data_IF_925473278025
#
_entry.id   IF_925473278025
#
_cell.length_a   1.000
_cell.length_b   1.000
_cell.length_c   1.000
_cell.angle_alpha   90.00
_cell.angle_beta   90.00
_cell.angle_gamma   90.00
#
_symmetry.space_group_name_H-M   'P 1'
#
loop_
_entity.id
_entity.type
_entity.pdbx_description
1 polymer ?
#
# COMPACT_ATOMS: atom_id res chain seq x y z
N UNK A 1 4.20 67.98 -34.27
CA UNK A 1 3.52 67.45 -33.54
C UNK A 1 4.54 65.81 -32.63
N UNK A 2 5.07 66.41 -31.93
CA UNK A 2 6.37 65.08 -31.10
C UNK A 2 5.77 63.84 -30.54
N UNK A 3 5.60 63.06 -30.91
CA UNK A 3 5.41 61.74 -30.46
C UNK A 3 7.12 60.87 -30.09
N UNK A 4 6.73 60.59 -28.71
CA UNK A 4 7.97 60.12 -28.35
C UNK A 4 7.89 58.63 -28.13
N UNK A 5 9.22 58.28 -28.71
CA UNK A 5 9.91 56.66 -28.71
C UNK A 5 9.90 56.12 -27.15
N UNK A 6 8.72 55.27 -26.59
CA UNK A 6 8.93 54.42 -25.33
C UNK A 6 9.59 53.27 -25.89
N UNK A 7 11.25 53.03 -25.47
CA UNK A 7 12.05 51.61 -25.03
C UNK A 7 11.51 50.81 -24.48
N UNK A 8 11.03 49.95 -24.43
CA UNK A 8 10.81 49.14 -23.11
C UNK A 8 12.15 47.90 -22.92
N UNK A 9 12.76 47.84 -21.44
CA UNK A 9 13.93 46.98 -21.12
C UNK A 9 13.61 46.15 -20.72
N UNK A 10 13.96 44.88 -21.51
CA UNK A 10 13.24 43.63 -21.20
C UNK A 10 14.90 42.71 -20.26
N UNK A 11 14.07 43.55 -18.71
CA UNK A 11 15.26 42.66 -17.53
C UNK A 11 15.08 41.29 -17.32
N UNK A 12 15.84 40.27 -18.13
CA UNK A 12 15.75 38.99 -18.06
C UNK A 12 16.82 38.40 -16.40
N UNK A 13 16.04 38.49 -15.47
CA UNK A 13 15.67 37.59 -14.52
C UNK A 13 16.38 36.47 -14.35
N UNK A 14 17.33 35.89 -14.19
CA UNK A 14 17.99 34.29 -14.36
C UNK A 14 17.82 34.19 -12.90
N UNK A 15 16.28 33.47 -12.56
CA UNK A 15 16.51 32.51 -11.22
C UNK A 15 17.28 31.16 -11.47
N UNK A 16 18.96 31.44 -11.34
CA UNK A 16 19.82 29.75 -10.97
C UNK A 16 18.91 29.68 -9.78
N UNK A 17 17.92 28.53 -9.80
CA UNK A 17 17.65 27.84 -8.77
C UNK A 17 18.68 27.05 -8.66
N UNK A 18 19.45 26.91 -7.68
CA UNK A 18 20.27 26.07 -7.75
C UNK A 18 20.18 25.31 -6.61
N UNK A 19 18.25 24.69 -6.68
CA UNK A 19 18.74 23.20 -5.75
C UNK A 19 19.25 22.28 -5.98
N UNK A 20 20.28 21.96 -4.75
CA UNK A 20 21.07 20.56 -4.55
C UNK A 20 19.42 19.50 -4.56
N UNK A 21 19.16 19.09 -5.86
CA UNK A 21 18.47 17.68 -5.97
C UNK A 21 19.24 16.82 -5.49
N UNK A 22 18.95 16.49 -3.85
CA UNK A 22 20.17 15.37 -3.56
C UNK A 22 19.53 14.35 -4.86
N UNK A 23 20.79 13.23 -5.74
CA UNK A 23 20.19 12.32 -6.50
C UNK A 23 19.38 11.14 -5.15
N UNK A 24 17.87 10.67 -5.74
CA UNK A 24 17.32 9.83 -4.83
C UNK A 24 18.56 8.66 -4.37
N UNK A 25 18.75 8.15 -3.21
CA UNK A 25 19.88 7.37 -2.96
C UNK A 25 19.39 6.10 -3.58
N UNK A 26 20.47 5.81 -4.36
CA UNK A 26 20.31 4.60 -5.34
C UNK A 26 19.73 3.40 -4.66
N UNK A 27 18.06 2.68 -4.45
CA UNK A 27 17.86 1.98 -3.87
C UNK A 27 18.74 0.78 -3.77
N UNK A 28 19.26 0.14 -2.48
CA UNK A 28 20.10 -0.80 -1.95
C UNK A 28 19.39 -2.41 -3.06
N UNK A 29 19.91 -2.37 -3.76
CA UNK A 29 19.47 -3.77 -4.39
C UNK A 29 19.69 -5.22 -3.05
N UNK A 30 18.44 -6.24 -3.07
CA UNK A 30 18.57 -7.08 -2.41
C UNK A 30 18.86 -8.32 -3.18
N UNK A 31 19.47 -9.43 -2.90
CA UNK A 31 20.38 -10.66 -3.66
C UNK A 31 18.85 -11.38 -3.20
N UNK A 32 18.33 -11.54 -4.50
CA UNK A 32 17.41 -12.66 -4.89
C UNK A 32 18.04 -14.20 -4.63
N UNK A 33 17.02 -15.54 -4.64
CA UNK A 33 17.19 -16.60 -4.46
C UNK A 33 17.96 -17.03 -5.94
N UNK A 34 18.81 -18.07 -6.30
CA UNK A 34 19.01 -18.37 -7.82
C UNK A 34 18.32 -18.75 -8.26
N UNK A 35 17.42 -19.84 -7.94
CA UNK A 35 16.13 -20.09 -8.67
C UNK A 35 15.05 -19.24 -8.15
N UNK A 36 14.68 -18.65 -9.69
CA UNK A 36 13.67 -17.78 -10.18
C UNK A 36 12.47 -18.35 -9.51
N UNK A 37 11.88 -19.59 -9.47
CA UNK A 37 11.03 -19.90 -9.27
C UNK A 37 10.69 -20.04 -7.30
N UNK A 38 11.63 -19.62 -6.71
CA UNK A 38 12.07 -19.44 -5.01
C UNK A 38 10.76 -18.62 -4.77
N UNK A 39 10.00 -18.65 -3.43
CA UNK A 39 9.34 -17.87 -2.89
C UNK A 39 10.48 -16.95 -2.23
N UNK A 40 10.00 -15.44 -2.68
CA UNK A 40 10.93 -14.55 -1.90
C UNK A 40 10.23 -14.00 -1.09
N UNK A 41 8.45 -13.57 -1.21
CA UNK A 41 7.55 -13.19 -0.53
C UNK A 41 6.71 -13.96 -0.23
N UNK A 42 6.14 -14.29 1.31
CA UNK A 42 4.50 -15.12 1.32
C UNK A 42 3.55 -14.28 2.11
N UNK A 43 2.24 -14.30 1.89
CA UNK A 43 1.49 -13.67 2.80
C UNK A 43 0.23 -15.18 2.84
N UNK A 44 0.20 -15.16 4.36
CA UNK A 44 -0.91 -16.06 4.75
C UNK A 44 -1.85 -15.30 5.89
N UNK A 45 -3.05 -15.93 6.07
CA UNK A 45 -3.95 -15.54 6.90
C UNK A 45 -4.34 -17.06 7.82
N UNK A 46 -3.83 -16.92 9.09
CA UNK A 46 -4.26 -18.61 9.33
C UNK A 46 -5.20 -18.58 10.68
N UNK A 47 -5.73 -19.77 10.46
CA UNK A 47 -6.93 -19.85 11.88
C UNK A 47 -7.67 -18.46 11.54
N UNK A 48 -8.38 -18.15 12.71
CA UNK A 48 -9.86 -17.00 12.75
C UNK A 48 -10.80 -17.97 12.26
N UNK A 49 -12.28 -17.37 12.62
CA UNK A 49 -13.50 -17.37 11.96
C UNK A 49 -13.58 -17.54 10.38
N UNK A 50 -13.87 -18.61 10.08
CA UNK A 50 -14.14 -18.52 8.51
C UNK A 50 -14.29 -19.61 7.30
N UNK A 51 -14.50 -19.95 6.07
CA UNK A 51 -14.60 -20.69 4.98
C UNK A 51 -13.76 -21.79 5.41
N UNK A 52 -13.53 -22.79 5.42
CA UNK A 52 -12.20 -23.57 5.50
C UNK A 52 -11.40 -23.75 4.20
N UNK A 53 -10.35 -24.01 4.29
CA UNK A 53 -9.43 -24.04 3.35
C UNK A 53 -9.50 -25.31 2.35
N UNK A 54 -9.47 -25.21 0.98
CA UNK A 54 -8.72 -26.37 0.08
C UNK A 54 -7.37 -27.05 0.62
N UNK A 55 -6.72 -26.33 0.56
CA UNK A 55 -5.42 -26.36 0.92
C UNK A 55 -4.95 -25.39 2.00
N UNK A 56 -3.93 -25.87 1.97
CA UNK A 56 -2.69 -25.31 3.15
C UNK A 56 -1.74 -24.87 2.57
N UNK A 57 -1.69 -23.68 1.69
CA UNK A 57 -0.62 -22.92 1.22
C UNK A 57 -0.90 -21.51 1.12
N UNK A 58 0.08 -20.53 1.24
CA UNK A 58 0.06 -19.13 1.45
C UNK A 58 -0.95 -18.85 0.31
N UNK A 59 -1.92 -17.78 1.09
CA UNK A 59 -3.16 -16.97 0.24
C UNK A 59 -2.65 -16.05 -0.75
N UNK A 60 -0.91 -15.79 -0.71
CA UNK A 60 -0.05 -15.05 -1.83
C UNK A 60 1.04 -15.78 -1.62
N UNK A 61 2.34 -15.67 -2.85
CA UNK A 61 3.25 -15.78 -3.09
C UNK A 61 3.76 -14.76 -4.09
N UNK A 62 4.93 -14.56 -4.09
CA UNK A 62 6.03 -13.38 -4.87
C UNK A 62 6.89 -14.18 -5.15
N UNK A 63 7.36 -14.66 -6.10
CA UNK A 63 8.60 -15.83 -6.82
C UNK A 63 9.55 -14.62 -7.23
N UNK A 64 11.25 -14.87 -7.17
CA UNK A 64 12.17 -14.35 -7.15
C UNK A 64 12.46 -13.74 -8.94
N UNK A 65 11.60 -13.96 -9.85
CA UNK A 65 11.12 -13.96 -10.94
C UNK A 65 10.06 -12.72 -11.52
N UNK A 66 9.30 -11.97 -10.05
CA UNK A 66 8.78 -11.18 -10.32
C UNK A 66 6.96 -11.89 -10.17
N UNK A 67 6.75 -13.21 -10.34
CA UNK A 67 5.75 -13.51 -10.53
C UNK A 67 4.86 -13.59 -9.46
N UNK A 68 3.40 -13.24 -9.41
CA UNK A 68 2.73 -13.57 -8.04
C UNK A 68 1.57 -14.20 -8.09
N UNK A 69 1.38 -15.33 -7.09
CA UNK A 69 0.62 -16.19 -7.27
C UNK A 69 -0.15 -16.14 -5.83
N UNK A 70 -1.82 -15.98 -6.29
CA UNK A 70 -3.06 -16.10 -5.80
C UNK A 70 -3.31 -17.41 -5.54
N UNK A 71 -3.08 -18.60 -5.14
CA UNK A 71 -4.05 -19.61 -5.09
C UNK A 71 -5.19 -19.86 -4.73
N UNK A 72 -6.15 -20.67 -5.18
CA UNK A 72 -7.94 -21.12 -4.91
C UNK A 72 -7.63 -21.35 -3.61
N UNK A 73 -7.36 -20.71 -2.37
CA UNK A 73 -7.26 -21.23 -0.80
C UNK A 73 -8.66 -22.04 -0.49
N UNK A 74 -9.35 -21.19 -1.38
CA UNK A 74 -11.32 -21.71 -0.62
C UNK A 74 -12.01 -22.17 -1.81
N UNK A 75 -12.93 -23.26 -1.88
CA UNK A 75 -13.61 -23.44 -2.60
C UNK A 75 -14.56 -22.25 -3.46
N UNK A 76 -14.83 -22.34 -4.54
CA UNK A 76 -15.11 -22.21 -5.89
C UNK A 76 -14.26 -20.46 -6.24
N UNK A 77 -13.06 -20.66 -5.33
CA UNK A 77 -12.28 -19.27 -6.15
C UNK A 77 -11.30 -20.60 -7.32
N UNK A 78 -11.07 -18.90 -7.83
CA UNK A 78 -9.96 -19.54 -8.86
C UNK A 78 -8.44 -18.75 -8.63
N UNK A 79 -7.29 -20.01 -9.43
CA UNK A 79 -6.18 -19.41 -8.97
C UNK A 79 -6.09 -18.18 -9.80
N UNK A 80 -5.25 -17.19 -9.52
CA UNK A 80 -4.83 -15.69 -9.94
C UNK A 80 -3.56 -15.84 -10.20
N UNK A 81 -2.82 -15.39 -11.18
CA UNK A 81 -1.42 -14.80 -11.73
C UNK A 81 -1.31 -13.39 -11.85
N UNK A 82 -0.01 -12.72 -11.36
CA UNK A 82 -0.10 -11.28 -11.82
C UNK A 82 1.82 -11.52 -11.85
N UNK A 83 2.00 -10.06 -12.49
CA UNK A 83 4.00 -10.14 -12.38
C UNK A 83 3.99 -8.37 -11.81
N UNK A 84 5.13 -8.47 -10.68
CA UNK A 84 5.94 -7.31 -10.72
C UNK A 84 7.15 -6.99 -11.91
N UNK A 85 7.27 -6.15 -12.20
CA UNK A 85 8.84 -5.77 -12.70
C UNK A 85 9.91 -6.14 -12.03
N UNK A 86 10.73 -6.13 -11.95
CA UNK A 86 12.10 -6.29 -11.28
C UNK A 86 12.32 -5.04 -10.23
N UNK A 87 12.00 -4.19 -11.25
CA UNK A 87 12.01 -2.74 -10.30
C UNK A 87 11.06 -2.55 -9.29
N UNK A 88 9.66 -3.23 -9.36
CA UNK A 88 8.76 -2.81 -8.29
C UNK A 88 9.38 -4.19 -7.69
N UNK A 89 9.29 -5.37 -7.55
CA UNK A 89 10.17 -6.37 -6.54
C UNK A 89 10.96 -5.99 -5.92
N UNK A 90 11.97 -4.97 -6.57
CA UNK A 90 13.25 -4.61 -5.50
C UNK A 90 12.75 -3.47 -4.67
N UNK A 91 11.65 -2.22 -4.96
CA UNK A 91 11.33 -1.55 -4.25
C UNK A 91 10.23 -1.84 -2.99
N UNK A 92 9.37 -3.56 -3.62
CA UNK A 92 8.88 -3.75 -2.69
C UNK A 92 9.71 -4.68 -1.58
N UNK A 93 11.16 -4.96 -1.50
CA UNK A 93 11.89 -5.41 -1.18
C UNK A 93 12.66 -4.17 0.13
N UNK A 94 12.77 -3.58 -0.80
CA UNK A 94 13.67 -2.40 0.01
C UNK A 94 12.49 -1.75 1.02
N UNK A 95 11.32 -1.79 0.83
CA UNK A 95 10.03 -1.19 1.69
C UNK A 95 9.62 -2.32 2.74
N UNK A 96 9.93 -3.24 2.46
CA UNK A 96 10.30 -4.33 4.04
C UNK A 96 10.90 -4.40 4.19
N UNK A 97 12.25 -4.45 3.93
CA UNK A 97 13.72 -4.55 4.91
C UNK A 97 14.47 -3.44 5.41
N UNK A 98 14.10 -2.24 4.93
CA UNK A 98 15.21 -1.07 4.57
C UNK A 98 14.05 -0.12 5.56
N UNK A 99 12.70 -0.21 4.51
CA UNK A 99 12.00 0.89 5.78
C UNK A 99 11.33 0.57 7.05
N UNK A 100 10.98 -1.13 6.64
CA UNK A 100 10.16 -1.43 7.74
C UNK A 100 10.87 -2.30 9.28
N UNK A 101 12.08 -2.71 7.88
CA UNK A 101 13.21 -3.42 9.38
C UNK A 101 12.43 -5.03 9.73
N UNK A 102 12.16 -5.50 8.72
CA UNK A 102 11.67 -7.11 9.26
C UNK A 102 12.42 -8.11 9.72
N UNK A 103 13.47 -7.76 9.23
CA UNK A 103 14.58 -8.62 10.19
C UNK A 103 14.75 -8.47 11.37
N UNK A 104 14.70 -7.11 12.08
CA UNK A 104 15.20 -6.83 13.41
C UNK A 104 13.52 -7.15 14.12
N UNK A 105 12.50 -7.50 13.05
CA UNK A 105 11.09 -7.63 14.62
C UNK A 105 11.22 -8.86 15.37
N UNK A 106 11.14 -8.60 16.49
CA UNK A 106 11.15 -9.56 17.33
C UNK A 106 9.55 -9.91 18.50
N UNK A 107 8.83 -11.03 17.56
CA UNK A 107 7.68 -11.41 18.34
C UNK A 107 7.71 -11.38 19.89
N UNK A 108 8.76 -11.72 20.25
CA UNK A 108 8.40 -12.28 21.71
C UNK A 108 9.14 -10.33 22.37
N UNK A 109 9.72 -10.04 22.28
CA UNK A 109 9.95 -8.58 22.13
C UNK A 109 8.32 -7.62 22.73
N UNK A 110 8.15 -7.75 20.83
CA UNK A 110 6.60 -7.38 20.91
C UNK A 110 5.89 -7.47 21.63
N UNK A 111 5.60 -8.55 22.22
CA UNK A 111 4.47 -9.64 22.67
C UNK A 111 4.46 -8.74 24.43
N UNK A 112 5.66 -8.65 24.89
CA UNK A 112 6.31 -8.37 26.51
C UNK A 112 5.40 -6.34 26.00
N UNK A 113 5.90 -6.00 25.63
CA UNK A 113 5.39 -4.63 24.95
C UNK A 113 4.08 -4.40 25.08
N UNK A 114 3.40 -5.28 24.39
CA UNK A 114 1.75 -5.61 24.46
C UNK A 114 1.21 -5.61 25.71
N UNK A 115 1.59 -7.04 26.42
CA UNK A 115 1.57 -6.70 28.22
C UNK A 115 1.65 -5.70 29.05
N UNK A 116 3.00 -5.03 28.56
CA UNK A 116 3.47 -4.13 29.41
C UNK A 116 2.25 -2.37 29.00
N UNK A 117 2.03 -2.87 28.01
CA UNK A 117 1.28 -0.97 27.42
C UNK A 117 -0.18 -1.08 27.91
N UNK A 118 -0.92 -1.92 28.88
CA UNK A 118 -2.01 -1.70 29.88
C UNK A 118 -2.95 -2.56 28.91
N UNK A 119 -4.11 -2.63 29.16
CA UNK A 119 -5.15 -3.68 28.33
C UNK A 119 -5.32 -3.14 27.06
N UNK A 120 -5.33 -4.13 26.09
CA UNK A 120 -5.69 -4.17 24.69
C UNK A 120 -6.89 -4.90 24.54
N UNK A 121 -7.55 -4.82 23.98
CA UNK A 121 -8.79 -5.78 23.20
C UNK A 121 -8.28 -6.61 22.12
N UNK A 122 -7.62 -8.33 23.40
CA UNK A 122 -7.92 -9.22 21.94
C UNK A 122 -9.17 -9.56 21.43
N UNK A 123 -9.02 -9.64 20.67
CA UNK A 123 -10.16 -10.00 19.32
C UNK A 123 -10.16 -11.29 19.18
N UNK A 124 -11.30 -11.80 19.98
CA UNK A 124 -11.11 -13.15 19.73
C UNK A 124 -11.52 -14.19 18.08
N UNK A 125 -11.18 -14.92 17.86
CA UNK A 125 -11.20 -15.88 16.75
C UNK A 125 -10.83 -14.74 14.91
N UNK A 126 -9.48 -13.94 15.65
CA UNK A 126 -9.15 -13.25 14.48
C UNK A 126 -8.38 -14.15 13.58
N UNK A 127 -7.66 -14.15 12.62
CA UNK A 127 -6.59 -14.53 11.79
C UNK A 127 -5.38 -14.06 12.44
N UNK A 128 -4.10 -15.12 12.19
CA UNK A 128 -2.62 -14.77 12.15
C UNK A 128 -2.76 -13.92 11.16
N UNK A 129 -1.76 -13.04 10.72
CA UNK A 129 -1.02 -12.87 9.84
C UNK A 129 0.22 -13.36 9.58
N UNK A 130 0.66 -14.06 8.90
CA UNK A 130 1.82 -14.58 8.65
C UNK A 130 2.76 -14.30 7.10
N UNK A 131 3.66 -13.72 7.56
CA UNK A 131 4.51 -13.08 6.21
C UNK A 131 6.22 -13.72 6.26
N UNK A 132 6.64 -14.41 5.75
CA UNK A 132 7.81 -15.09 5.29
C UNK A 132 8.60 -14.10 3.95
N UNK A 133 9.68 -13.76 4.38
CA UNK A 133 10.35 -13.01 3.50
C UNK A 133 12.14 -13.74 3.36
N UNK A 134 12.50 -14.03 2.00
CA UNK A 134 13.70 -14.84 1.86
C UNK A 134 14.38 -14.10 0.61
N UNK A 135 15.01 -13.28 1.32
CA UNK A 135 16.28 -12.35 0.26
C UNK A 135 17.86 -12.20 0.86
N UNK A 136 18.63 -11.80 0.35
CA UNK A 136 20.45 -11.56 1.11
C UNK A 136 20.72 -12.80 1.76
N UNK A 137 20.28 -14.02 1.11
CA UNK A 137 20.58 -15.54 1.92
C UNK A 137 20.53 -15.43 3.33
N UNK A 138 18.97 -14.63 3.84
CA UNK A 138 18.38 -14.47 5.16
C UNK A 138 16.74 -15.18 4.79
N UNK A 139 16.19 -15.93 5.61
CA UNK A 139 14.67 -15.90 5.82
C UNK A 139 14.26 -15.82 6.75
N UNK A 140 13.24 -15.32 7.30
CA UNK A 140 12.80 -14.72 8.26
C UNK A 140 10.79 -15.28 7.95
N UNK A 141 10.21 -15.59 8.97
CA UNK A 141 8.96 -15.34 9.14
C UNK A 141 8.57 -15.28 10.49
N UNK A 142 7.54 -14.36 10.32
CA UNK A 142 6.85 -13.38 11.32
C UNK A 142 5.72 -13.24 11.34
N UNK A 143 4.86 -14.09 12.65
CA UNK A 143 3.06 -14.08 12.94
C UNK A 143 2.78 -13.01 14.03
N UNK A 144 1.53 -12.59 13.04
CA UNK A 144 0.96 -11.80 14.03
C UNK A 144 -0.57 -11.93 14.12
N UNK A 145 -1.31 -12.10 15.36
CA UNK A 145 -2.37 -11.75 15.54
C UNK A 145 -2.51 -10.38 15.32
N UNK A 146 -3.97 -9.99 15.18
CA UNK A 146 -4.64 -8.49 14.82
C UNK A 146 -4.66 -8.45 16.12
N UNK A 147 -3.90 -7.14 16.93
CA UNK A 147 -4.76 -6.19 17.95
C UNK A 147 -5.60 -5.49 17.96
N UNK A 148 -6.42 -5.13 19.02
CA UNK A 148 -7.64 -4.21 18.90
C UNK A 148 -7.29 -2.50 18.78
N UNK A 149 -7.85 -1.74 18.59
CA UNK A 149 -7.52 -0.45 18.77
C UNK A 149 -7.74 0.29 20.29
N UNK A 150 -6.82 -0.28 21.34
CA UNK A 150 -7.12 -0.08 22.26
C UNK A 150 -6.11 0.90 22.90
N UNK A 151 -6.29 2.24 23.90
CA UNK A 151 -5.86 3.20 24.18
C UNK A 151 -3.93 3.03 24.19
N UNK A 152 -3.20 1.93 24.13
CA UNK A 152 -1.99 1.70 24.91
C UNK A 152 -1.01 2.23 23.73
N UNK A 153 0.13 2.81 24.28
CA UNK A 153 1.26 3.44 23.42
C UNK A 153 1.29 2.81 22.19
N UNK A 154 1.54 3.66 21.56
CA UNK A 154 2.24 3.18 20.24
C UNK A 154 3.78 2.15 19.89
N UNK A 155 3.12 1.06 19.53
CA UNK A 155 4.15 0.29 19.29
C UNK A 155 4.84 0.21 17.44
N UNK A 156 5.99 0.94 17.60
CA UNK A 156 6.52 0.88 16.67
C UNK A 156 6.75 -0.06 15.21
N UNK A 157 7.04 -1.23 16.16
CA UNK A 157 6.64 -2.60 15.65
C UNK A 157 5.67 -3.17 15.11
N UNK A 158 4.64 -2.70 15.61
CA UNK A 158 3.58 -3.35 15.01
C UNK A 158 3.23 -2.03 13.84
N UNK A 159 3.05 -0.75 13.59
CA UNK A 159 3.04 -0.08 12.95
C UNK A 159 3.82 -0.27 10.98
N UNK A 160 5.24 -1.07 11.65
CA UNK A 160 6.07 -1.56 10.30
C UNK A 160 5.10 -2.33 9.78
N UNK A 161 5.02 -3.81 10.81
CA UNK A 161 4.49 -4.57 10.44
C UNK A 161 2.88 -4.62 9.39
N UNK A 162 1.92 -3.30 10.55
CA UNK A 162 0.86 -3.40 9.56
C UNK A 162 0.51 -2.63 8.31
N UNK A 163 1.92 -1.74 8.05
CA UNK A 163 2.06 -1.61 6.69
C UNK A 163 3.06 -2.35 6.18
N UNK A 164 3.79 -2.98 6.13
CA UNK A 164 4.37 -4.43 5.30
C UNK A 164 2.96 -4.81 4.72
N UNK A 165 1.86 -5.51 5.67
CA UNK A 165 0.75 -6.45 5.68
C UNK A 165 -0.47 -5.86 4.49
N UNK A 166 -0.13 -4.03 4.84
CA UNK A 166 -1.62 -3.14 4.16
C UNK A 166 -0.78 -3.40 2.72
N UNK A 167 1.10 -3.23 2.54
CA UNK A 167 1.79 -2.78 1.22
C UNK A 167 1.37 -4.60 0.43
N UNK A 168 1.22 -5.57 0.87
CA UNK A 168 1.33 -7.05 0.66
C UNK A 168 0.18 -7.44 -0.20
N UNK A 169 -1.58 -6.94 0.86
CA UNK A 169 -2.96 -6.92 0.75
C UNK A 169 -3.19 -5.76 -0.87
N UNK A 170 -2.29 -4.45 -1.01
CA UNK A 170 -2.23 -3.97 -2.20
C UNK A 170 -2.03 -4.36 -3.51
N UNK A 171 -0.35 -5.00 -3.49
CA UNK A 171 -0.19 -5.84 -4.64
C UNK A 171 -1.20 -7.23 -4.66
N UNK A 172 -1.45 -8.18 -3.67
CA UNK A 172 -2.68 -8.72 -3.98
C UNK A 172 -3.96 -8.21 -4.95
N UNK A 173 -4.31 -7.02 -4.21
CA UNK A 173 -5.57 -6.40 -4.85
C UNK A 173 -5.38 -6.20 -6.09
N UNK A 174 -4.12 -5.67 -6.63
CA UNK A 174 -3.69 -5.44 -7.92
C UNK A 174 -4.03 -6.71 -8.93
N UNK A 175 -3.36 -7.74 -8.27
CA UNK A 175 -3.89 -8.99 -9.00
C UNK A 175 -5.12 -9.28 -9.32
N UNK A 176 -5.79 -9.35 -8.15
CA UNK A 176 -7.25 -9.35 -8.21
C UNK A 176 -7.94 -8.79 -9.47
N UNK A 177 -7.71 -7.51 -9.15
CA UNK A 177 -8.24 -6.08 -10.28
C UNK A 177 -7.86 -6.61 -11.97
N UNK A 178 -7.01 -7.76 -12.59
CA UNK A 178 -6.15 -7.54 -13.54
C UNK A 178 -4.91 -7.60 -13.84
N UNK A 179 -4.36 -6.76 -12.95
CA UNK A 179 -2.95 -5.53 -13.24
C UNK A 179 -3.14 -4.77 -12.54
N UNK A 180 -1.91 -3.73 -12.73
CA UNK A 180 -1.74 -2.42 -13.01
C UNK A 180 -2.40 -1.19 -13.42
N UNK A 181 -2.60 -1.81 -15.06
CA UNK A 181 -3.45 -1.33 -16.10
C UNK A 181 -4.87 -1.28 -15.49
N UNK A 182 -5.15 -2.18 -14.97
CA UNK A 182 -6.68 -1.69 -14.68
C UNK A 182 -6.89 -0.96 -13.48
N UNK A 183 -6.09 -1.19 -12.71
CA UNK A 183 -5.90 -0.09 -11.50
C UNK A 183 -5.62 1.26 -11.75
N UNK A 184 -4.87 1.26 -13.11
CA UNK A 184 -4.99 3.04 -13.49
C UNK A 184 -6.32 3.47 -14.04
N UNK A 185 -6.72 2.46 -14.39
CA UNK A 185 -8.07 2.94 -15.49
C UNK A 185 -9.11 3.71 -14.11
N UNK A 186 -9.10 2.88 -12.89
CA UNK A 186 -10.05 3.05 -11.93
C UNK A 186 -8.95 4.27 -10.83
N UNK A 187 -8.16 4.54 -11.12
CA UNK A 187 -7.39 6.08 -11.03
C UNK A 187 -7.98 7.07 -11.51
N UNK A 188 -8.03 6.59 -12.83
CA UNK A 188 -8.51 7.88 -13.72
C UNK A 188 -9.90 8.49 -13.17
N UNK A 189 -10.84 7.67 -13.11
CA UNK A 189 -12.65 7.67 -12.76
C UNK A 189 -12.78 8.43 -11.27
N UNK A 190 -11.18 7.68 -10.11
CA UNK A 190 -11.11 8.53 -9.02
C UNK A 190 -10.90 9.97 -9.22
N UNK A 191 -9.75 10.37 -10.05
CA UNK A 191 -9.17 11.95 -10.05
C UNK A 191 -10.13 12.40 -10.83
N UNK A 192 -11.37 12.23 -11.49
CA UNK A 192 -11.98 12.63 -12.51
C UNK A 192 -13.14 13.49 -11.43
N UNK A 193 -13.75 12.22 -10.34
CA UNK A 193 -14.77 12.51 -9.48
C UNK A 193 -14.26 13.40 -8.53
N UNK A 194 -12.89 13.02 -8.08
CA UNK A 194 -12.24 14.07 -7.02
C UNK A 194 -11.86 15.21 -7.15
N UNK A 195 -11.72 15.68 -8.55
CA UNK A 195 -11.30 17.08 -9.43
C UNK A 195 -12.60 17.94 -9.40
N UNK A 196 -13.93 17.11 -9.66
CA UNK A 196 -14.83 17.77 -10.16
C UNK A 196 -15.78 18.47 -8.00
N UNK A 197 -15.37 17.36 -7.56
CA UNK A 197 -15.88 17.86 -5.77
C UNK A 197 -15.10 18.72 -5.66
N UNK A 198 -13.64 18.30 -5.49
CA UNK A 198 -12.36 18.88 -4.57
C UNK A 198 -11.28 19.64 -5.99
N UNK A 199 -11.53 20.13 -6.29
CA UNK A 199 -10.51 20.67 -7.42
C UNK A 199 -9.15 21.42 -7.34
N UNK A 200 -9.10 21.25 -6.04
CA UNK A 200 -7.68 21.84 -5.59
C UNK A 200 -6.74 21.01 -4.83
N UNK A 201 -7.34 19.84 -4.92
CA UNK A 201 -7.12 18.60 -3.75
C UNK A 201 -6.01 17.79 -5.37
N UNK A 202 -5.15 17.02 -4.84
CA UNK A 202 -3.86 17.04 -5.44
C UNK A 202 -4.49 15.66 -5.91
N UNK A 203 -4.54 15.23 -7.50
CA UNK A 203 -4.40 14.05 -7.98
C UNK A 203 -4.10 12.40 -6.91
N UNK A 204 -4.79 11.44 -6.67
CA UNK A 204 -4.65 10.45 -6.45
C UNK A 204 -3.54 10.18 -7.66
N UNK A 205 -2.80 8.93 -6.67
CA UNK A 205 -1.54 7.82 -7.64
C UNK A 205 -1.88 6.77 -7.33
N UNK A 206 -1.63 5.67 -8.03
CA UNK A 206 -1.34 4.02 -7.74
C UNK A 206 -0.55 4.01 -6.24
N UNK A 207 0.15 5.01 -5.93
CA UNK A 207 0.47 4.52 -4.06
C UNK A 207 -0.86 4.88 -3.26
N UNK A 208 -1.90 5.77 -3.59
CA UNK A 208 -2.94 6.06 -3.09
C UNK A 208 -4.19 4.76 -2.85
N UNK A 209 -3.59 3.71 -3.82
CA UNK A 209 -4.64 2.95 -4.18
C UNK A 209 -4.30 1.53 -2.98
N UNK A 210 -5.52 1.42 -2.19
CA UNK A 210 -5.62 1.01 -1.22
C UNK A 210 -6.03 -0.88 -1.60
N UNK A 211 -7.13 -1.10 -1.54
CA UNK A 211 -7.63 -2.38 -2.22
C UNK A 211 -8.61 -2.09 -3.46
N UNK A 212 -8.57 -3.47 -4.13
CA UNK A 212 -9.75 -3.46 -5.26
C UNK A 212 -10.09 -5.28 -5.28
N UNK A 213 -11.28 -4.93 -5.25
CA UNK A 213 -11.48 -6.69 -6.03
C UNK A 213 -12.81 -6.64 -7.34
N UNK A 214 -12.56 -7.70 -8.26
CA UNK A 214 -14.02 -7.74 -8.82
C UNK A 214 -14.85 -9.12 -8.40
N UNK A 215 -16.05 -8.80 -7.69
CA UNK A 215 -17.05 -9.57 -7.04
C UNK A 215 -17.76 -10.58 -7.89
N UNK A 216 -17.92 -10.40 -8.96
CA UNK A 216 -19.05 -11.15 -10.15
C UNK A 216 -18.21 -10.10 -11.43
N UNK A 217 -18.09 -11.03 -12.35
CA UNK A 217 -18.00 -10.02 -14.13
C UNK A 217 -18.67 -9.01 -13.50
N UNK A 218 -17.63 -7.58 -13.88
CA UNK A 218 -18.19 -6.66 -14.03
C UNK A 218 -18.87 -5.69 -13.20
N UNK A 219 -18.82 -6.05 -11.80
CA UNK A 219 -18.83 -5.57 -10.20
C UNK A 219 -17.59 -5.73 -9.63
N UNK A 220 -17.22 -4.43 -9.59
CA UNK A 220 -16.11 -3.93 -8.59
C UNK A 220 -15.98 -3.30 -7.69
N UNK A 221 -14.63 -3.09 -6.53
CA UNK A 221 -14.71 -2.50 -5.37
C UNK A 221 -13.47 -2.29 -5.31
N UNK A 222 -13.56 -0.93 -5.15
CA UNK A 222 -12.37 -0.20 -5.39
C UNK A 222 -12.11 0.98 -4.00
N UNK A 223 -11.15 1.28 -3.63
CA UNK A 223 -10.81 1.58 -2.30
C UNK A 223 -9.53 3.27 -3.04
N UNK A 224 -9.64 3.97 -2.64
CA UNK A 224 -8.27 4.69 -2.42
C UNK A 224 -8.07 6.05 -1.03
N UNK A 225 -6.94 5.86 -0.74
CA UNK A 225 -6.66 6.80 0.45
C UNK A 225 -5.50 7.09 0.69
N UNK A 226 -5.37 8.34 0.62
CA UNK A 226 -4.29 9.13 0.59
C UNK A 226 -4.24 9.64 2.47
N UNK A 227 -3.23 9.77 2.96
CA UNK A 227 -3.20 10.49 4.63
C UNK A 227 -1.48 11.09 4.06
N UNK A 228 -1.91 13.09 4.16
CA UNK A 228 -0.93 13.60 4.44
C UNK A 228 -0.54 13.39 5.90
N UNK A 229 0.77 13.60 5.86
CA UNK A 229 1.05 13.79 7.46
C UNK A 229 0.90 15.33 7.89
N UNK A 230 0.69 15.41 9.48
CA UNK A 230 0.48 16.77 9.45
C UNK A 230 2.15 18.05 9.71
N UNK A 231 1.80 18.93 9.42
CA UNK A 231 2.95 19.40 9.72
C UNK A 231 3.13 19.46 11.33
N UNK A 232 4.95 19.43 11.34
CA UNK A 232 5.63 19.40 13.29
C UNK A 232 4.48 20.33 13.85
N UNK A 233 4.31 19.47 15.14
CA UNK A 233 3.36 20.31 15.71
C UNK A 233 2.20 19.77 15.96
N UNK A 234 1.18 19.33 14.47
CA UNK A 234 -0.16 19.20 14.69
C UNK A 234 -0.52 17.57 14.90
N UNK A 235 -1.15 17.43 15.96
CA UNK A 235 -1.47 15.85 16.45
C UNK A 235 -2.58 15.28 15.61
N UNK A 236 -3.16 16.04 14.39
CA UNK A 236 -3.90 15.08 13.43
C UNK A 236 -3.14 15.27 12.19
N UNK A 237 -3.44 14.08 11.28
CA UNK A 237 -3.39 14.28 9.83
C UNK A 237 -3.57 15.52 9.46
N UNK A 238 -2.96 16.37 8.39
CA UNK A 238 -3.30 17.31 7.78
C UNK A 238 -4.56 17.08 6.92
N UNK A 239 -4.35 16.16 5.99
CA UNK A 239 -5.82 15.90 5.20
C UNK A 239 -5.45 14.23 4.84
N UNK A 240 -7.09 14.05 4.65
CA UNK A 240 -7.42 12.30 4.68
C UNK A 240 -8.56 12.45 3.08
N UNK A 241 -7.72 12.27 1.81
CA UNK A 241 -8.76 11.79 0.76
C UNK A 241 -9.54 10.46 0.62
N UNK A 242 -10.13 9.62 0.74
CA UNK A 242 -11.09 8.83 0.96
C UNK A 242 -11.85 8.28 -0.67
N UNK A 243 -11.38 7.48 -1.50
CA UNK A 243 -12.08 7.89 -2.54
C UNK A 243 -12.59 5.87 -2.47
N UNK A 244 -13.99 6.03 -2.90
CA UNK A 244 -14.82 4.64 -2.92
C UNK A 244 -15.40 4.73 -4.23
N UNK A 245 -15.07 3.48 -5.03
CA UNK A 245 -15.71 2.98 -6.10
C UNK A 245 -16.24 1.61 -6.15
N UNK A 246 -17.66 1.87 -6.25
CA UNK A 246 -18.76 0.29 -6.55
C UNK A 246 -19.28 0.41 -7.82
N UNK A 247 -19.24 -0.61 -8.85
CA UNK A 247 -19.89 -0.67 -9.97
C UNK A 247 -20.81 -2.33 -9.58
N UNK A 248 -21.83 -2.21 -10.82
CA UNK A 248 -22.63 -3.16 -10.90
C UNK A 248 -22.72 -3.13 -12.51
N UNK A 249 -23.47 -4.48 -12.95
CA UNK A 249 -23.13 -4.75 -13.76
C UNK A 249 -23.79 -4.23 -14.37
N UNK A 250 -23.59 -3.49 -15.77
CA UNK A 250 -24.82 -2.57 -16.80
C UNK A 250 -25.28 -1.37 -16.05
N UNK A 251 -24.02 -0.80 -15.43
CA UNK A 251 -24.65 0.41 -14.95
C UNK A 251 -23.43 1.81 -14.48
N UNK A 252 -23.59 2.35 -14.56
CA UNK A 252 -22.80 3.56 -14.35
C UNK A 252 -21.45 3.71 -12.93
N UNK A 253 -20.01 3.28 -12.89
CA UNK A 253 -19.61 3.27 -11.22
C UNK A 253 -20.31 4.37 -10.34
N UNK A 254 -20.47 4.36 -9.23
CA UNK A 254 -20.82 4.75 -8.48
C UNK A 254 -19.82 5.58 -7.25
N UNK A 255 -19.11 6.40 -7.71
CA UNK A 255 -18.13 6.76 -6.80
C UNK A 255 -18.18 8.20 -5.72
N UNK A 256 -17.82 7.44 -4.56
CA UNK A 256 -18.21 8.58 -3.56
C UNK A 256 -16.35 9.37 -2.90
N UNK A 257 -16.74 10.82 -2.51
CA UNK A 257 -15.31 11.12 -2.23
C UNK A 257 -15.36 11.75 -0.90
N UNK A 258 -14.53 11.50 0.43
CA UNK A 258 -14.53 12.03 1.11
C UNK A 258 -12.84 12.92 1.37
N UNK A 259 -12.94 13.88 1.47
CA UNK A 259 -11.99 14.65 1.96
C UNK A 259 -12.00 15.82 2.97
N UNK A 260 -11.59 15.53 4.34
CA UNK A 260 -11.30 16.11 5.52
C UNK A 260 -9.72 16.83 5.47
N UNK A 261 -9.90 18.38 5.39
CA UNK A 261 -8.44 18.55 6.10
C UNK A 261 -9.16 19.39 7.57
N UNK A 262 -7.80 19.33 8.18
CA UNK A 262 -8.18 19.87 9.56
C UNK A 262 -7.24 21.09 9.70
N UNK A 263 -8.49 22.05 9.72
CA UNK A 263 -8.80 23.53 9.51
C UNK A 263 -7.59 24.14 10.58
N UNK A 264 -6.80 24.53 10.64
CA UNK A 264 -6.11 25.54 11.66
C UNK A 264 -6.77 26.41 12.64
#
# INVERSE_FOLDING_TARGET
MKLLLLTATLACFSWATTGLAAEPDAVKKHLLPENPKDSVITLDFQGGYGLPRSANTPTMSILADGTVLLPANYAGRKSLEGKLSAAELQELIAFIVDENQFFAYDETAVEKKLEAGGPRRRIPDRSTTVIMVHVDGQQKTVRRTPVGLGGGEPIVELQQFGAIRSRLNQVRSIVQMGGTDEVEKWVKVANEQLKQQYPDVAPLTMYDFRSGSERTPGNYSVSFMRILPAAPGVRTNEEVTTVSITTYANAAPVVSVAWRSVEK
#
